data_IF_606870648720
#
_entry.id   IF_606870648720
#
_cell.length_a   1.000
_cell.length_b   1.000
_cell.length_c   1.000
_cell.angle_alpha   90.00
_cell.angle_beta   90.00
_cell.angle_gamma   90.00
#
_symmetry.space_group_name_H-M   'P 1'
#
loop_
_entity.id
_entity.type
_entity.pdbx_description
1 polymer ?
#
# COMPACT_ATOMS: atom_id res chain seq x y z
N UNK A 1 -11.24 -23.50 4.69
CA UNK A 1 -10.74 -22.53 3.34
C UNK A 1 -9.29 -23.81 3.15
N UNK A 2 -8.98 -24.11 2.66
CA UNK A 2 -7.43 -24.58 2.02
C UNK A 2 -7.07 -23.43 1.74
N UNK A 3 -5.37 -23.40 1.68
CA UNK A 3 -4.10 -22.32 1.79
C UNK A 3 -3.01 -22.76 1.11
N UNK A 4 -2.61 -22.33 -0.02
CA UNK A 4 -1.52 -22.43 -0.57
C UNK A 4 -0.70 -20.96 -0.53
N UNK A 5 1.18 -21.50 -0.40
CA UNK A 5 1.33 -19.93 -0.49
C UNK A 5 1.92 -20.03 -1.50
N UNK A 6 1.63 -18.35 -2.18
CA UNK A 6 1.58 -17.63 -2.96
C UNK A 6 3.07 -17.42 -3.34
N UNK A 7 3.56 -16.11 -2.10
CA UNK A 7 4.68 -15.61 -1.88
C UNK A 7 5.30 -15.86 -1.53
N UNK A 8 5.94 -16.37 -0.76
CA UNK A 8 7.25 -16.62 0.44
C UNK A 8 7.82 -15.60 0.95
N UNK A 9 7.88 -15.72 2.23
CA UNK A 9 8.97 -14.65 3.08
C UNK A 9 9.98 -13.97 2.59
N UNK A 10 10.59 -15.22 1.87
CA UNK A 10 12.27 -15.07 1.45
C UNK A 10 11.89 -13.95 0.18
N UNK A 11 10.93 -14.51 -0.52
CA UNK A 11 10.88 -13.45 -1.91
C UNK A 11 10.38 -12.46 -1.31
N UNK A 12 9.42 -11.89 -0.42
CA UNK A 12 8.96 -10.59 0.46
C UNK A 12 10.53 -9.83 0.97
N UNK A 13 11.23 -10.25 1.55
CA UNK A 13 12.30 -9.60 1.94
C UNK A 13 12.86 -9.49 0.81
N UNK A 14 13.33 -10.10 -0.28
CA UNK A 14 14.03 -9.46 -1.51
C UNK A 14 13.64 -8.57 -1.78
N UNK A 15 12.31 -8.77 -2.18
CA UNK A 15 11.51 -7.69 -3.42
C UNK A 15 11.48 -6.02 -2.74
N UNK A 16 11.16 -6.16 -0.94
CA UNK A 16 10.85 -4.97 -0.44
C UNK A 16 12.34 -4.44 -0.14
N UNK A 17 13.44 -5.07 -0.11
CA UNK A 17 14.63 -4.45 -0.31
C UNK A 17 15.03 -3.92 -1.46
N UNK A 18 14.79 -4.61 -2.78
CA UNK A 18 14.93 -3.89 -3.79
C UNK A 18 14.01 -2.55 -4.29
N UNK A 19 12.92 -3.04 -3.46
CA UNK A 19 12.38 -1.63 -3.59
C UNK A 19 12.39 -0.06 -2.76
N UNK A 20 13.12 -0.72 -1.82
CA UNK A 20 13.73 0.43 -0.79
C UNK A 20 15.03 1.15 -1.00
N UNK A 21 15.79 0.02 -2.42
CA UNK A 21 16.92 0.84 -2.82
C UNK A 21 16.60 1.82 -3.70
N UNK A 22 15.34 1.54 -4.76
CA UNK A 22 14.82 2.39 -5.74
C UNK A 22 14.45 3.58 -5.40
N UNK A 23 13.47 3.49 -3.94
CA UNK A 23 13.00 4.93 -3.58
C UNK A 23 13.72 5.73 -2.60
N UNK A 24 15.30 4.84 -2.34
CA UNK A 24 15.89 5.65 -1.60
C UNK A 24 16.67 6.91 -2.75
N UNK A 25 16.74 5.97 -4.12
CA UNK A 25 17.35 6.99 -5.23
C UNK A 25 16.47 7.84 -6.05
N UNK A 26 15.30 7.45 -5.84
CA UNK A 26 14.42 8.65 -6.21
C UNK A 26 14.36 9.64 -5.98
N UNK A 27 14.31 9.66 -4.24
CA UNK A 27 14.08 10.60 -3.48
C UNK A 27 15.14 11.15 -2.52
N UNK A 28 16.69 10.71 -2.83
CA UNK A 28 17.98 11.64 -3.05
C UNK A 28 17.66 13.30 -2.01
N UNK A 29 17.89 13.57 -1.40
CA UNK A 29 18.04 14.87 -0.92
C UNK A 29 16.06 15.69 -1.09
N UNK A 30 15.32 14.97 -0.96
CA UNK A 30 13.86 15.28 -0.75
C UNK A 30 13.38 15.00 0.81
N UNK A 31 13.35 15.75 1.74
CA UNK A 31 11.60 14.86 2.98
C UNK A 31 10.47 14.27 2.51
N UNK A 32 11.19 12.95 2.97
CA UNK A 32 9.88 12.02 2.69
C UNK A 32 9.35 11.55 3.58
N UNK A 33 8.20 11.69 3.57
CA UNK A 33 6.81 11.18 4.65
C UNK A 33 6.43 9.75 3.55
N UNK A 34 6.92 8.74 4.72
CA UNK A 34 5.71 7.27 4.24
C UNK A 34 4.53 7.44 4.89
N UNK A 35 3.23 7.94 3.93
CA UNK A 35 2.05 7.20 4.53
C UNK A 35 1.61 5.82 4.23
N UNK A 36 1.21 5.46 5.35
CA UNK A 36 1.08 4.04 5.55
C UNK A 36 -0.68 4.32 5.42
N UNK A 37 -1.59 3.54 4.35
CA UNK A 37 -2.80 3.05 4.87
C UNK A 37 -3.32 1.97 5.02
N UNK A 38 -3.84 2.43 6.28
CA UNK A 38 -4.28 1.73 7.55
C UNK A 38 -5.47 0.40 7.37
N UNK A 39 -5.57 -0.53 7.37
CA UNK A 39 -4.56 -1.67 8.23
C UNK A 39 -3.48 -2.20 7.60
N UNK A 40 -3.88 -2.87 6.15
CA UNK A 40 -2.91 -4.08 5.57
C UNK A 40 -1.97 -3.51 5.48
N UNK A 41 -1.60 -2.36 4.94
CA UNK A 41 -0.15 -2.11 4.62
C UNK A 41 0.88 -1.92 5.54
N UNK A 42 0.38 -2.03 7.14
CA UNK A 42 1.35 -1.76 8.50
C UNK A 42 2.45 -2.87 8.30
N UNK A 43 2.50 -4.16 7.88
CA UNK A 43 3.96 -4.87 7.67
C UNK A 43 4.86 -4.91 6.74
N UNK A 44 4.30 -4.53 5.09
CA UNK A 44 4.73 -3.84 4.63
C UNK A 44 5.57 -2.62 4.63
N UNK A 45 4.54 -1.74 5.39
CA UNK A 45 4.86 -0.42 5.18
C UNK A 45 6.34 0.02 6.24
N UNK A 46 6.41 -0.87 7.34
CA UNK A 46 7.21 -1.48 8.51
C UNK A 46 8.75 -1.61 7.90
N UNK A 47 8.51 -2.90 7.03
CA UNK A 47 9.79 -3.27 5.91
C UNK A 47 9.95 -2.68 5.13
N UNK A 48 9.42 -1.71 4.34
CA UNK A 48 10.07 -1.14 3.52
C UNK A 48 10.81 0.25 3.86
N UNK A 49 10.43 0.92 5.10
CA UNK A 49 10.69 2.02 5.48
C UNK A 49 12.06 1.70 6.07
N UNK A 50 12.75 0.43 6.37
CA UNK A 50 13.39 -0.22 7.12
C UNK A 50 14.79 -0.45 6.07
N UNK A 51 14.54 -0.38 4.97
CA UNK A 51 14.94 -0.30 3.61
C UNK A 51 14.97 0.37 2.78
N UNK A 52 14.99 2.11 3.05
CA UNK A 52 15.11 3.02 2.61
C UNK A 52 15.95 3.51 3.70
N UNK A 53 17.27 4.09 2.54
CA UNK A 53 18.12 4.98 3.00
C UNK A 53 18.36 6.41 3.49
N UNK A 54 17.21 6.82 3.78
CA UNK A 54 16.74 8.64 3.83
C UNK A 54 16.10 8.55 5.12
N UNK A 55 16.29 9.81 5.64
CA UNK A 55 15.40 10.59 7.06
C UNK A 55 14.07 10.23 6.41
N UNK A 56 13.22 9.49 6.77
CA UNK A 56 11.55 8.92 6.38
C UNK A 56 11.05 9.97 7.37
N UNK A 57 10.51 10.15 7.55
CA UNK A 57 8.83 10.90 8.23
C UNK A 57 7.70 9.91 8.46
N UNK A 58 6.93 9.13 9.69
CA UNK A 58 6.18 8.29 9.11
C UNK A 58 4.81 8.81 9.90
N UNK A 59 3.58 8.40 8.77
CA UNK A 59 2.36 8.96 8.73
C UNK A 59 1.69 8.03 8.58
N UNK A 60 -0.09 7.80 8.95
CA UNK A 60 -1.02 7.10 8.75
C UNK A 60 -2.24 8.00 8.22
N UNK A 61 -2.86 6.67 7.47
CA UNK A 61 -3.90 7.28 6.79
C UNK A 61 -5.03 6.31 7.46
N UNK A 62 -6.42 6.03 7.34
CA UNK A 62 -7.31 5.08 7.43
C UNK A 62 -8.48 5.69 6.90
N UNK A 63 -8.89 4.90 5.07
CA UNK A 63 -10.24 5.26 4.60
C UNK A 63 -10.99 4.33 4.80
N UNK A 64 -12.20 4.15 4.63
CA UNK A 64 -13.71 3.49 4.57
C UNK A 64 -14.32 3.63 3.10
N UNK A 65 -14.13 2.24 2.25
CA UNK A 65 -15.06 2.43 1.13
C UNK A 65 -16.37 2.83 1.71
N UNK A 66 -17.15 3.46 0.71
CA UNK A 66 -18.35 4.04 1.41
C UNK A 66 -19.34 1.96 0.20
N UNK A 67 -19.93 1.01 0.73
CA UNK A 67 -20.73 0.70 0.20
C UNK A 67 -20.84 -0.89 1.51
N UNK A 68 -21.84 -1.35 2.14
CA UNK A 68 -22.41 -2.77 2.37
C UNK A 68 -21.76 -3.95 1.31
N UNK A 69 -21.23 -3.87 0.38
CA UNK A 69 -20.80 -4.69 -0.38
C UNK A 69 -19.65 -4.87 -1.03
N UNK A 70 -19.14 -6.10 -1.61
CA UNK A 70 -17.43 -6.64 -1.80
C UNK A 70 -16.80 -6.02 -2.85
N UNK A 71 -17.71 -4.05 -2.98
CA UNK A 71 -17.33 -3.17 -4.65
C UNK A 71 -17.49 -1.90 -3.65
N UNK A 72 -16.42 -1.19 -4.04
CA UNK A 72 -16.28 0.11 -3.61
C UNK A 72 -16.68 0.87 -4.82
N UNK A 73 -17.62 1.76 -4.28
CA UNK A 73 -17.99 2.88 -5.04
C UNK A 73 -17.19 4.01 -5.30
N UNK A 74 -15.91 3.81 -4.94
CA UNK A 74 -14.74 5.14 -5.15
C UNK A 74 -15.07 6.32 -4.65
N UNK A 75 -16.18 6.32 -3.59
CA UNK A 75 -16.47 7.64 -2.43
C UNK A 75 -15.67 6.62 -1.25
N UNK A 76 -14.58 7.71 -0.73
CA UNK A 76 -13.83 7.26 0.60
C UNK A 76 -14.08 7.68 1.52
N UNK A 77 -14.35 7.55 2.78
CA UNK A 77 -14.87 8.15 4.04
C UNK A 77 -13.15 8.33 4.63
N UNK A 78 -12.28 9.50 5.18
CA UNK A 78 -11.39 9.34 5.61
C UNK A 78 -11.78 9.34 7.27
N UNK A 79 -11.59 7.99 7.75
CA UNK A 79 -11.41 7.72 9.58
C UNK A 79 -10.70 8.36 9.85
N UNK A 80 -9.34 8.61 9.87
CA UNK A 80 -8.07 8.71 10.26
C UNK A 80 -7.59 9.30 9.53
N UNK A 81 -7.35 11.28 9.67
CA UNK A 81 -6.61 12.14 8.88
C UNK A 81 -4.63 12.37 8.96
N UNK A 82 -4.06 12.44 8.15
CA UNK A 82 -2.58 12.41 8.39
C UNK A 82 -2.49 13.89 9.41
N UNK A 83 -1.55 13.09 10.51
CA UNK A 83 -1.02 14.81 11.06
C UNK A 83 0.14 15.60 11.36
N UNK A 84 1.07 14.66 10.43
CA UNK A 84 2.18 15.51 9.45
C UNK A 84 1.91 16.94 8.91
N UNK A 85 2.25 17.73 8.64
CA UNK A 85 2.47 18.69 7.63
C UNK A 85 2.92 18.14 6.54
N UNK A 86 1.95 17.97 4.94
CA UNK A 86 3.09 17.42 3.70
C UNK A 86 3.37 18.69 2.98
N UNK A 87 2.86 19.78 3.36
CA UNK A 87 3.00 20.94 2.33
C UNK A 87 4.44 21.24 2.24
N UNK A 88 4.58 20.77 0.73
CA UNK A 88 6.14 21.27 0.03
C UNK A 88 7.11 19.96 -0.01
N UNK A 89 6.37 18.62 0.68
CA UNK A 89 7.02 17.30 1.02
C UNK A 89 7.08 16.26 -0.02
N UNK A 90 7.54 15.67 -0.15
CA UNK A 90 7.50 14.72 -1.16
C UNK A 90 6.71 13.41 -0.11
N UNK A 91 6.07 12.49 -0.78
CA UNK A 91 4.82 12.07 0.11
C UNK A 91 4.70 10.38 -0.74
N UNK A 92 5.09 9.47 -0.12
CA UNK A 92 5.07 8.34 -0.33
C UNK A 92 4.23 7.11 0.41
N UNK A 93 2.67 6.91 -0.67
CA UNK A 93 1.54 6.49 -0.26
C UNK A 93 2.17 4.80 -0.08
N UNK A 94 2.14 4.37 0.92
CA UNK A 94 2.38 2.85 1.30
C UNK A 94 1.09 2.21 1.27
N UNK A 95 0.72 0.64 0.34
CA UNK A 95 -0.28 0.21 0.36
C UNK A 95 -0.28 -1.39 0.34
N UNK A 96 -1.02 -2.04 0.60
CA UNK A 96 -0.95 -3.24 0.55
C UNK A 96 -1.28 -4.18 -0.62
N UNK A 97 -2.36 -3.69 -1.24
CA UNK A 97 -2.98 -3.66 -2.31
C UNK A 97 -3.63 -3.22 -3.19
N UNK A 98 -3.20 -3.08 -4.72
CA UNK A 98 -4.20 -2.45 -5.44
C UNK A 98 -4.95 -3.35 -6.46
N UNK A 99 -6.18 -3.07 -6.31
CA UNK A 99 -7.49 -4.01 -7.13
C UNK A 99 -8.01 -3.17 -8.26
N UNK A 100 -9.03 -2.75 -7.52
CA UNK A 100 -9.97 -1.42 -8.76
C UNK A 100 -9.18 -0.64 -8.65
N UNK A 101 -8.06 0.25 -7.97
CA UNK A 101 -7.68 1.79 -7.84
C UNK A 101 -8.57 2.74 -7.12
N UNK A 102 -9.88 2.36 -6.78
CA UNK A 102 -10.71 3.13 -6.73
C UNK A 102 -10.40 3.99 -5.21
N UNK A 103 -10.00 3.57 -4.74
CA UNK A 103 -9.78 4.11 -3.32
C UNK A 103 -8.56 4.84 -3.45
N UNK A 104 -7.49 4.30 -3.55
CA UNK A 104 -6.00 4.88 -4.24
C UNK A 104 -6.48 5.98 -4.90
N UNK A 105 -6.80 5.85 -6.22
CA UNK A 105 -7.34 7.26 -6.47
C UNK A 105 -7.96 8.32 -5.65
N UNK A 106 -8.71 8.13 -4.95
CA UNK A 106 -9.32 9.07 -3.87
C UNK A 106 -7.96 9.64 -3.07
N UNK A 107 -7.59 8.93 -2.49
CA UNK A 107 -6.08 9.04 -1.58
C UNK A 107 -4.82 9.70 -1.92
N UNK A 108 -4.94 9.70 -2.90
CA UNK A 108 -3.90 10.11 -3.74
C UNK A 108 -3.88 11.56 -4.38
N UNK A 109 -5.34 12.18 -4.90
CA UNK A 109 -5.98 13.05 -4.77
C UNK A 109 -6.11 13.90 -3.55
N UNK A 110 -6.15 13.12 -2.48
CA UNK A 110 -6.58 13.82 -1.34
C UNK A 110 -5.24 14.12 -0.48
N UNK A 111 -4.06 13.66 -0.69
CA UNK A 111 -2.98 13.73 -0.34
C UNK A 111 -1.90 14.85 -1.63
N UNK A 112 -2.43 14.91 -2.58
CA UNK A 112 -2.00 16.24 -3.42
C UNK A 112 -3.02 17.21 -3.23
N UNK A 113 -3.91 17.66 -2.92
CA UNK A 113 -4.68 18.97 -2.24
C UNK A 113 -4.16 19.58 -1.12
N UNK A 114 -3.51 18.22 -0.51
CA UNK A 114 -3.16 19.25 1.19
C UNK A 114 -1.83 20.19 0.92
N UNK A 115 -1.10 19.53 -0.59
CA UNK A 115 0.03 20.66 -1.45
C UNK A 115 1.54 19.97 -0.78
N UNK A 116 1.34 18.62 -0.77
CA UNK A 116 2.37 18.10 -1.54
C UNK A 116 3.57 18.25 -2.82
N UNK A 117 4.55 18.46 -2.74
CA UNK A 117 5.66 18.38 -4.08
C UNK A 117 5.43 17.71 -4.80
N UNK A 118 5.61 16.09 -4.10
CA UNK A 118 5.81 14.68 -5.24
C UNK A 118 4.68 13.93 -4.04
N UNK A 119 4.03 13.25 -5.01
CA UNK A 119 3.26 11.87 -4.41
C UNK A 119 3.24 11.36 -5.39
N UNK A 120 3.53 10.14 -4.79
CA UNK A 120 3.97 8.53 -5.55
C UNK A 120 3.77 7.59 -4.44
N UNK A 121 3.30 6.44 -5.09
CA UNK A 121 2.49 5.00 -4.74
C UNK A 121 3.33 4.20 -4.51
N UNK A 122 3.88 3.32 -3.40
CA UNK A 122 4.59 2.00 -3.19
C UNK A 122 3.52 0.85 -3.01
N UNK A 123 2.78 0.16 -3.66
CA UNK A 123 2.07 -1.12 -3.40
C UNK A 123 2.77 -1.83 -3.31
N UNK A 124 2.49 -2.84 -2.01
CA UNK A 124 3.02 -4.35 -2.20
C UNK A 124 2.40 -5.53 -3.29
N UNK A 125 1.38 -5.74 -3.16
CA UNK A 125 0.71 -6.34 -4.32
C UNK A 125 -0.06 -5.49 -5.26
N UNK A 126 0.00 -5.79 -6.56
CA UNK A 126 -1.24 -5.32 -7.86
C UNK A 126 -1.89 -5.94 -8.49
N UNK A 127 -3.04 -6.05 -8.58
CA UNK A 127 -3.82 -6.69 -9.19
C UNK A 127 -4.81 -5.76 -10.89
N UNK A 128 -3.35 -5.57 -11.83
CA UNK A 128 -3.99 -4.89 -12.78
C UNK A 128 -5.01 -5.65 -13.78
N UNK A 129 -5.47 -6.62 -13.85
CA UNK A 129 -6.52 -7.26 -14.31
C UNK A 129 -8.05 -7.00 -13.62
N UNK A 130 -7.98 -6.51 -12.21
CA UNK A 130 -9.09 -5.87 -11.84
C UNK A 130 -9.58 -4.22 -11.94
N UNK A 131 -8.52 -3.85 -12.79
CA UNK A 131 -8.71 -2.34 -12.36
C UNK A 131 -9.58 -1.65 -12.88
N UNK A 132 -10.52 -0.71 -12.52
CA UNK A 132 -11.10 0.07 -12.92
C UNK A 132 -11.35 1.74 -13.32
N UNK A 133 -10.07 2.01 -13.00
CA UNK A 133 -9.53 3.64 -13.17
C UNK A 133 -7.99 3.54 -13.79
N UNK A 134 -7.70 4.28 -14.30
CA UNK A 134 -6.55 4.82 -14.69
C UNK A 134 -5.71 4.88 -13.40
N UNK A 135 -4.89 4.48 -12.96
CA UNK A 135 -4.13 3.99 -11.88
C UNK A 135 -2.94 3.42 -11.72
N UNK A 136 -1.63 4.04 -11.41
CA UNK A 136 -0.51 3.17 -11.65
C UNK A 136 0.09 3.54 -10.32
N UNK A 137 0.80 2.57 -9.70
CA UNK A 137 1.91 2.58 -8.55
C UNK A 137 3.05 3.13 -9.47
N UNK A 138 4.33 3.46 -9.04
CA UNK A 138 5.68 3.99 -9.14
C UNK A 138 6.47 2.37 -8.99
N UNK A 139 6.08 2.13 -7.73
CA UNK A 139 6.93 1.16 -6.82
C UNK A 139 5.58 -0.17 -6.77
N UNK A 140 6.13 -1.51 -7.66
CA UNK A 140 5.05 -2.45 -7.19
C UNK A 140 5.89 -3.47 -6.65
N UNK A 141 5.36 -4.33 -5.74
CA UNK A 141 5.99 -5.32 -5.12
C UNK A 141 6.18 -6.65 -6.17
N UNK A 142 4.79 -6.85 -6.02
CA UNK A 142 4.16 -7.87 -6.94
C UNK A 142 2.91 -8.00 -7.49
N UNK A 143 2.98 -7.99 -9.12
CA UNK A 143 1.91 -8.10 -9.64
C UNK A 143 1.31 -9.41 -9.44
N UNK A 144 -0.26 -9.93 -9.52
CA UNK A 144 -0.79 -11.31 -9.24
C UNK A 144 -1.70 -10.75 -10.17
N UNK A 145 -2.76 -12.41 -10.36
CA UNK A 145 -4.13 -12.61 -11.08
C UNK A 145 -5.04 -12.45 -9.83
N UNK A 146 -6.08 -12.25 -9.90
CA UNK A 146 -6.95 -11.47 -9.60
C UNK A 146 -7.39 -13.23 -8.61
N UNK A 147 -6.80 -12.98 -7.32
CA UNK A 147 -7.53 -14.40 -6.55
C UNK A 147 -7.38 -13.52 -4.89
N UNK A 148 -8.24 -14.15 -4.40
CA UNK A 148 -8.78 -13.94 -2.89
C UNK A 148 -6.74 -14.49 -1.75
N UNK A 149 -6.61 -13.49 -1.15
CA UNK A 149 -5.27 -13.46 -0.53
C UNK A 149 -5.11 -12.96 0.84
N UNK A 150 -4.11 -13.60 1.93
CA UNK A 150 -4.29 -13.27 3.30
C UNK A 150 -2.73 -13.71 3.26
N UNK A 151 -2.77 -12.83 4.40
CA UNK A 151 -1.06 -12.45 5.22
C UNK A 151 -0.19 -11.86 4.63
N UNK A 152 1.00 -11.47 5.24
CA UNK A 152 1.74 -10.32 5.09
C UNK A 152 0.61 -8.49 5.49
N UNK A 153 -0.11 -8.51 6.17
CA UNK A 153 -1.15 -7.81 6.67
C UNK A 153 -2.58 -7.76 6.41
N UNK A 154 -2.68 -8.57 4.78
CA UNK A 154 -3.65 -8.56 4.51
C UNK A 154 -4.44 -9.87 5.23
N UNK A 155 -5.52 -9.68 5.21
CA UNK A 155 -6.78 -10.39 6.42
C UNK A 155 -8.25 -11.22 5.31
N UNK A 156 -8.69 -11.64 5.91
CA UNK A 156 -9.89 -12.46 5.97
C UNK A 156 -10.34 -12.53 7.30
N UNK A 157 -11.70 -11.52 7.51
CA UNK A 157 -12.13 -11.20 8.95
C UNK A 157 -11.34 -10.91 9.82
N UNK A 158 -10.60 -9.57 10.01
CA UNK A 158 -9.48 -9.53 10.87
C UNK A 158 -8.35 -10.83 10.84
N UNK A 159 -8.78 -11.86 10.14
CA UNK A 159 -7.87 -12.27 10.75
C UNK A 159 -6.70 -12.63 9.72
N UNK A 160 -5.60 -13.29 10.02
CA UNK A 160 -4.15 -13.89 9.13
C UNK A 160 -3.73 -12.58 8.74
N UNK A 161 -3.56 -11.65 8.90
CA UNK A 161 -2.61 -10.69 8.83
C UNK A 161 -1.28 -11.08 9.32
N UNK A 162 -0.64 -11.59 10.28
CA UNK A 162 0.43 -12.34 10.66
C UNK A 162 0.94 -12.43 10.33
N UNK A 163 0.27 -13.73 9.27
CA UNK A 163 1.14 -14.82 8.39
C UNK A 163 2.14 -14.64 7.58
N UNK A 164 3.39 -14.63 7.60
CA UNK A 164 4.67 -13.68 7.46
C UNK A 164 4.86 -13.82 5.83
N UNK A 165 4.16 -14.38 4.66
CA UNK A 165 4.18 -14.77 3.48
C UNK A 165 2.62 -14.90 2.84
N UNK A 166 2.59 -14.70 1.64
CA UNK A 166 1.27 -14.29 1.04
C UNK A 166 0.36 -15.67 0.73
N UNK A 167 -0.67 -16.04 0.97
CA UNK A 167 -1.08 -17.48 0.92
C UNK A 167 -2.72 -16.88 -0.26
N UNK A 168 -3.03 -17.95 -1.18
CA UNK A 168 -4.43 -17.58 -1.61
C UNK A 168 -5.05 -18.58 -0.60
N UNK A 169 -6.45 -18.09 -0.15
CA UNK A 169 -7.54 -18.67 0.02
C UNK A 169 -8.44 -19.24 -0.70
N UNK A 170 -8.16 -20.30 -0.52
CA UNK A 170 -8.92 -21.18 -1.63
C UNK A 170 -10.85 -21.68 -1.16
N UNK A 171 -12.20 -21.26 -1.54
CA UNK A 171 -13.10 -21.77 -1.11
C UNK A 171 -13.40 -23.33 -0.92
#
# INVERSE_FOLDING_TARGET
>A
MPQSTLITRAQIEKRVAEMGRQISADFAGSELIALCVLKGAVFFCSDLMRQISLDVALDFIQVSSYGNQKYSSGVVTILKEPQLDMRGKAVLIVEDIIDSGLSMREVFRYIESRGASVVKTATFLDKPASRKVDFKAEYVGFSIDPQFVIGYGLDYAERYRNIPEIQVLSD
#
